data_IF_576587459675
#
_entry.id   IF_576587459675
#
_cell.length_a   1.000
_cell.length_b   1.000
_cell.length_c   1.000
_cell.angle_alpha   90.00
_cell.angle_beta   90.00
_cell.angle_gamma   90.00
#
_symmetry.space_group_name_H-M   'P 1'
#
loop_
_entity.id
_entity.type
_entity.pdbx_description
1 polymer ?
#
# COMPACT_ATOMS: atom_id res chain seq x y z
N UNK A 1 11.48 -0.32 -2.77
CA UNK A 1 10.85 -0.62 -3.99
C UNK A 1 10.94 -1.71 -4.75
N UNK A 2 10.54 -1.96 -5.49
CA UNK A 2 10.81 -3.00 -6.39
C UNK A 2 11.27 -2.44 -7.79
N UNK A 3 12.41 -3.48 -7.59
CA UNK A 3 13.50 -3.61 -9.33
C UNK A 3 12.65 -4.68 -10.69
N UNK A 4 12.94 -4.66 -11.14
CA UNK A 4 12.69 -5.43 -12.72
C UNK A 4 13.54 -7.30 -12.25
N UNK A 5 13.87 -7.26 -11.42
CA UNK A 5 13.93 -8.82 -10.56
C UNK A 5 13.59 -8.97 -9.24
N UNK A 6 12.32 -8.01 -9.41
CA UNK A 6 11.77 -8.36 -7.77
C UNK A 6 12.18 -8.40 -6.24
N UNK A 7 13.50 -7.88 -6.59
CA UNK A 7 14.06 -8.18 -5.23
C UNK A 7 13.96 -6.14 -5.41
N UNK A 8 13.90 -6.15 -3.80
CA UNK A 8 14.13 -4.93 -2.66
C UNK A 8 15.03 -4.34 -3.13
N UNK A 9 14.87 -3.29 -3.60
CA UNK A 9 15.95 -1.90 -3.32
C UNK A 9 15.42 -0.57 -2.99
N UNK A 10 16.37 -0.03 -2.40
CA UNK A 10 15.89 1.28 -1.88
C UNK A 10 16.93 2.38 -2.18
N UNK A 11 16.94 3.47 -2.21
CA UNK A 11 17.54 4.57 -2.47
C UNK A 11 17.22 5.54 -1.31
N UNK A 12 18.11 7.16 -1.08
CA UNK A 12 17.75 8.22 -0.09
C UNK A 12 17.43 9.05 -0.98
N UNK A 13 16.51 9.98 -1.09
CA UNK A 13 16.49 10.99 -1.68
C UNK A 13 16.19 12.48 -0.88
N UNK A 14 17.05 13.01 -0.99
CA UNK A 14 17.09 14.82 -0.65
C UNK A 14 15.98 15.83 -1.03
N UNK A 15 14.67 16.19 -0.23
CA UNK A 15 13.72 16.87 -0.77
C UNK A 15 14.27 18.06 -1.43
N UNK A 16 13.49 18.83 -2.51
CA UNK A 16 14.22 20.23 -2.61
C UNK A 16 12.69 20.93 -2.71
N UNK A 17 12.19 20.80 -1.60
CA UNK A 17 10.97 22.28 -1.78
C UNK A 17 9.90 21.70 -2.55
N UNK A 18 9.13 22.40 -3.28
CA UNK A 18 8.34 22.20 -4.74
C UNK A 18 8.69 21.44 -5.47
N UNK A 19 10.60 21.74 -5.67
CA UNK A 19 10.88 21.09 -7.07
C UNK A 19 10.37 19.42 -7.45
N UNK A 20 10.26 18.61 -7.97
CA UNK A 20 10.25 17.38 -7.85
C UNK A 20 12.04 16.53 -8.59
N UNK A 21 12.39 15.88 -7.46
CA UNK A 21 13.39 14.98 -7.67
C UNK A 21 12.75 13.87 -8.08
N UNK A 22 13.76 13.66 -9.05
CA UNK A 22 13.80 12.12 -9.67
C UNK A 22 14.54 11.02 -8.91
N UNK A 23 14.38 9.88 -8.89
CA UNK A 23 15.00 8.46 -8.38
C UNK A 23 16.03 8.42 -9.65
N UNK A 24 17.44 8.12 -8.86
CA UNK A 24 18.24 7.62 -9.60
C UNK A 24 17.96 6.28 -10.41
N UNK A 25 17.17 5.29 -9.52
CA UNK A 25 17.26 3.74 -10.13
C UNK A 25 15.78 4.34 -11.05
N UNK A 26 15.34 2.75 -11.38
CA UNK A 26 13.84 2.65 -12.07
C UNK A 26 13.34 1.82 -11.30
N UNK A 27 12.12 1.54 -11.17
CA UNK A 27 11.43 0.58 -10.18
C UNK A 27 10.27 0.72 -10.92
N UNK A 28 9.81 -0.83 -10.23
CA UNK A 28 8.57 -1.19 -10.74
C UNK A 28 7.32 -1.12 -9.76
N UNK A 29 7.82 -1.25 -8.66
CA UNK A 29 6.22 -0.58 -7.45
C UNK A 29 7.24 0.66 -6.18
N UNK A 30 6.12 1.14 -5.80
CA UNK A 30 6.89 1.65 -4.66
C UNK A 30 6.17 0.95 -3.60
N UNK A 31 6.41 0.20 -2.64
CA UNK A 31 6.05 -0.13 -1.32
C UNK A 31 6.21 0.88 -0.37
N UNK A 32 7.01 1.06 -0.20
CA UNK A 32 6.97 1.94 1.34
C UNK A 32 7.95 3.30 1.03
N UNK A 33 7.91 4.55 1.42
CA UNK A 33 8.66 5.62 1.42
C UNK A 33 8.24 6.16 2.80
N UNK A 34 9.55 6.47 3.51
CA UNK A 34 9.68 6.93 4.82
C UNK A 34 10.61 8.38 5.01
N UNK A 35 10.51 8.61 5.61
CA UNK A 35 11.91 10.22 6.43
C UNK A 35 12.73 9.41 7.43
N UNK A 36 13.71 9.77 6.85
CA UNK A 36 15.16 8.76 7.48
C UNK A 36 15.94 9.85 8.25
N UNK A 37 15.83 11.23 8.26
CA UNK A 37 16.62 12.40 8.94
C UNK A 37 15.60 13.01 9.67
N UNK A 38 16.25 12.94 10.95
CA UNK A 38 15.88 13.44 12.32
C UNK A 38 14.53 13.24 12.46
N UNK A 39 13.63 12.44 13.07
CA UNK A 39 12.13 12.46 13.11
C UNK A 39 11.21 12.13 14.11
N UNK A 40 11.53 13.13 15.09
CA UNK A 40 10.81 13.08 15.96
C UNK A 40 9.49 14.23 15.43
N UNK A 41 9.43 15.04 14.54
CA UNK A 41 8.12 15.50 13.83
C UNK A 41 7.86 14.86 12.33
N UNK A 42 8.73 14.39 11.80
CA UNK A 42 8.08 13.56 10.30
C UNK A 42 8.14 14.98 9.40
N UNK A 43 7.77 14.91 8.28
CA UNK A 43 7.54 15.55 7.08
C UNK A 43 6.60 17.06 7.04
N UNK A 44 7.37 18.06 7.42
CA UNK A 44 6.46 19.30 7.39
C UNK A 44 5.74 19.49 6.77
N UNK A 45 5.60 19.42 5.19
CA UNK A 45 5.06 19.71 3.95
C UNK A 45 4.62 17.95 3.57
N UNK A 46 3.67 18.42 2.63
CA UNK A 46 3.10 16.80 1.84
C UNK A 46 4.34 16.36 0.57
N UNK A 47 4.40 15.17 0.92
CA UNK A 47 5.34 14.36 -0.25
C UNK A 47 4.56 13.79 -1.33
N UNK A 48 4.68 13.84 -2.12
CA UNK A 48 4.04 13.30 -3.49
C UNK A 48 4.56 12.35 -4.25
N UNK A 49 4.48 10.89 -4.40
CA UNK A 49 5.58 10.29 -5.24
C UNK A 49 4.67 9.96 -6.94
N UNK A 50 5.33 10.14 -7.68
CA UNK A 50 4.46 10.12 -8.94
C UNK A 50 5.03 9.25 -10.39
N UNK A 51 4.66 9.10 -11.05
CA UNK A 51 5.50 8.11 -12.55
C UNK A 51 5.76 9.26 -13.24
N UNK A 52 7.50 8.94 -13.72
CA UNK A 52 7.68 9.94 -14.25
C UNK A 52 7.96 11.65 -13.91
N UNK A 53 8.56 12.50 -14.22
CA UNK A 53 8.83 13.79 -14.47
C UNK A 53 7.42 14.51 -13.80
N UNK A 54 7.28 15.09 -12.69
CA UNK A 54 6.41 16.45 -11.85
C UNK A 54 4.75 16.16 -12.40
N UNK A 55 4.63 15.65 -13.47
CA UNK A 55 3.14 15.80 -14.27
C UNK A 55 2.29 14.25 -14.04
N UNK A 56 3.19 13.35 -13.76
CA UNK A 56 2.81 12.05 -13.94
C UNK A 56 1.79 11.74 -12.87
N UNK A 57 1.20 10.72 -13.21
CA UNK A 57 0.31 10.01 -12.45
C UNK A 57 0.68 9.69 -10.85
N UNK A 58 -0.31 10.28 -9.96
CA UNK A 58 0.18 9.86 -8.10
C UNK A 58 0.00 8.37 -8.33
N UNK A 59 1.26 7.83 -7.51
CA UNK A 59 1.28 6.68 -6.86
C UNK A 59 1.71 6.55 -6.02
N UNK A 60 1.58 7.55 -4.12
CA UNK A 60 1.49 7.39 -3.61
C UNK A 60 1.81 8.78 -2.81
N UNK A 61 1.12 9.41 -1.76
CA UNK A 61 0.98 10.33 -1.17
C UNK A 61 1.53 10.00 0.34
N UNK A 62 2.49 11.07 0.86
CA UNK A 62 2.97 10.97 2.22
C UNK A 62 2.50 12.63 3.30
N UNK A 63 1.34 12.61 3.80
CA UNK A 63 0.66 13.58 4.31
C UNK A 63 1.46 13.85 5.56
N UNK A 64 1.50 15.34 5.48
CA UNK A 64 2.24 16.35 6.95
C UNK A 64 2.39 15.17 8.15
N UNK A 65 3.08 15.85 8.59
CA UNK A 65 3.73 14.71 9.89
C UNK A 65 3.25 13.37 10.25
N UNK A 66 3.04 12.50 8.59
CA UNK A 66 3.20 11.41 9.25
C UNK A 66 4.25 10.33 8.98
N UNK A 67 5.68 10.97 8.22
CA UNK A 67 6.96 10.07 7.99
C UNK A 67 6.95 8.95 7.41
N UNK A 68 6.33 8.46 7.10
CA UNK A 68 6.18 7.55 5.92
C UNK A 68 4.70 7.60 5.07
N UNK A 69 4.51 6.75 3.69
CA UNK A 69 3.55 6.30 2.70
C UNK A 69 2.99 5.23 3.77
N UNK A 70 1.47 4.92 3.81
CA UNK A 70 0.52 4.35 3.95
C UNK A 70 -0.47 3.42 2.92
N UNK A 71 0.98 2.60 2.54
CA UNK A 71 -0.09 1.76 1.13
C UNK A 71 0.01 0.55 1.73
N UNK A 72 -1.32 -0.33 1.57
CA UNK A 72 -1.44 -1.91 1.68
C UNK A 72 -1.55 -2.35 0.93
N UNK A 73 -0.44 -2.11 -0.08
CA UNK A 73 0.50 -3.28 -1.24
C UNK A 73 1.44 -4.13 -0.64
N UNK A 74 1.63 -5.27 -1.50
CA UNK A 74 2.99 -5.75 -0.98
C UNK A 74 3.19 -6.79 -2.72
N UNK A 75 4.23 -6.93 -3.11
CA UNK A 75 4.94 -7.64 -4.06
C UNK A 75 5.86 -8.84 -3.53
N UNK A 76 5.15 -10.02 -3.80
CA UNK A 76 5.98 -11.74 -3.21
C UNK A 76 7.23 -11.22 -4.24
N UNK A 77 8.79 -11.47 -3.22
CA UNK A 77 9.86 -11.43 -4.15
C UNK A 77 10.09 -12.42 -4.76
N UNK A 78 11.01 -12.33 -5.71
CA UNK A 78 11.68 -13.35 -6.42
C UNK A 78 12.44 -15.01 -5.61
N UNK A 79 11.44 -15.92 -5.81
CA UNK A 79 12.48 -17.06 -4.94
C UNK A 79 11.71 -17.03 -3.84
N UNK A 80 10.45 -16.78 -3.14
CA UNK A 80 9.26 -16.93 -2.26
C UNK A 80 7.94 -16.86 -2.47
N UNK A 81 7.67 -17.38 -1.82
CA UNK A 81 6.00 -17.56 -1.59
C UNK A 81 5.19 -17.47 -0.14
N UNK A 82 3.94 -16.21 -0.24
CA UNK A 82 3.53 -15.28 0.48
C UNK A 82 2.37 -15.86 1.07
N UNK A 83 2.17 -16.07 2.17
CA UNK A 83 0.93 -16.62 3.22
C UNK A 83 0.12 -15.77 3.80
N UNK A 84 -1.07 -15.48 2.87
CA UNK A 84 -1.69 -14.26 4.05
C UNK A 84 -2.39 -15.02 5.44
N UNK A 85 -2.13 -14.46 6.26
CA UNK A 85 -2.82 -15.13 7.66
C UNK A 85 -4.28 -14.55 7.76
N UNK A 86 -3.86 -12.91 8.06
CA UNK A 86 -4.92 -11.91 8.47
C UNK A 86 -4.81 -11.08 7.22
N UNK A 87 -6.82 -10.27 6.86
CA UNK A 87 -6.44 -8.85 6.79
C UNK A 87 -7.44 -8.03 7.90
N UNK A 88 -6.75 -6.93 8.20
CA UNK A 88 -7.76 -6.27 8.99
C UNK A 88 -8.30 -4.83 8.39
N UNK A 89 -9.24 -4.18 9.11
CA UNK A 89 -9.33 -2.61 8.53
C UNK A 89 -9.98 -1.97 9.39
N UNK A 90 -10.45 -0.88 8.90
CA UNK A 90 -11.52 0.14 9.58
C UNK A 90 -11.69 1.34 9.17
N UNK A 91 -12.88 1.54 8.95
CA UNK A 91 -13.87 2.94 8.26
C UNK A 91 -14.27 3.97 9.49
N UNK A 92 -14.05 4.92 8.98
CA UNK A 92 -14.63 6.40 9.82
C UNK A 92 -15.38 7.06 8.89
N UNK A 93 -16.14 7.66 9.40
CA UNK A 93 -16.91 8.85 8.46
C UNK A 93 -17.91 9.80 10.09
N UNK A 94 -17.23 10.74 10.01
CA UNK A 94 -17.58 12.20 10.83
C UNK A 94 -19.05 12.31 10.32
N UNK A 95 -19.49 12.04 9.11
CA UNK A 95 -21.33 12.74 9.02
C UNK A 95 -21.84 11.53 9.46
N UNK A 96 -23.13 12.18 9.71
CA UNK A 96 -24.86 11.68 10.33
C UNK A 96 -24.87 11.01 9.64
N UNK A 97 -25.20 9.07 10.13
CA UNK A 97 -25.36 7.95 8.91
C UNK A 97 -24.32 6.90 8.93
N UNK A 98 -24.84 5.91 8.15
CA UNK A 98 -24.83 4.73 7.96
C UNK A 98 -23.80 4.42 6.93
N UNK A 99 -22.55 5.09 6.79
CA UNK A 99 -21.50 5.22 5.84
C UNK A 99 -20.96 3.38 5.39
N UNK A 100 -21.45 2.67 4.61
CA UNK A 100 -20.80 1.01 4.10
C UNK A 100 -19.90 1.60 3.35
N UNK A 101 -18.30 0.74 3.61
CA UNK A 101 -17.33 0.84 2.58
C UNK A 101 -16.68 -0.64 2.67
N UNK A 102 -16.47 -1.08 1.78
CA UNK A 102 -16.20 -2.05 1.15
C UNK A 102 -14.32 -2.33 1.32
N UNK A 103 -13.92 -2.89 1.82
CA UNK A 103 -12.39 -3.40 1.96
C UNK A 103 -12.05 -4.61 0.98
N UNK A 104 -11.52 -4.06 -0.74
CA UNK A 104 -11.25 -5.19 -1.36
C UNK A 104 -9.66 -5.54 -1.68
N UNK A 105 -9.66 -7.03 -1.47
CA UNK A 105 -8.38 -7.23 -1.52
C UNK A 105 -8.19 -8.45 -3.05
N UNK A 106 -7.00 -7.86 -4.00
CA UNK A 106 -6.98 -8.34 -5.23
C UNK A 106 -5.49 -9.11 -4.73
N UNK A 107 -5.17 -9.90 -5.87
CA UNK A 107 -4.01 -10.39 -6.17
C UNK A 107 -3.90 -10.26 -7.86
N UNK A 108 -2.43 -10.20 -8.43
CA UNK A 108 -2.00 -10.40 -9.53
C UNK A 108 -0.91 -10.83 -9.66
N UNK A 109 -0.95 -12.19 -10.11
CA UNK A 109 0.45 -13.11 -10.19
C UNK A 109 1.19 -12.45 -11.37
N UNK A 110 2.16 -13.12 -11.04
CA UNK A 110 2.90 -12.69 -12.58
C UNK A 110 2.46 -12.68 -13.82
N UNK A 111 2.60 -11.12 -14.59
CA UNK A 111 1.93 -11.71 -16.36
C UNK A 111 0.73 -11.52 -16.60
N UNK A 112 0.20 -11.85 -15.34
CA UNK A 112 -1.39 -11.83 -15.50
C UNK A 112 -2.14 -10.44 -14.76
N UNK A 113 -3.91 -10.53 -14.99
CA UNK A 113 -4.77 -9.48 -14.70
C UNK A 113 -4.88 -9.08 -13.09
N UNK A 114 -5.18 -8.31 -12.55
CA UNK A 114 -5.61 -8.42 -10.75
C UNK A 114 -6.77 -9.40 -10.80
N UNK A 115 -6.95 -9.77 -9.87
CA UNK A 115 -8.30 -10.77 -9.32
C UNK A 115 -8.45 -10.41 -7.94
N UNK A 116 -9.80 -10.43 -7.88
CA UNK A 116 -10.67 -9.92 -6.43
C UNK A 116 -10.56 -11.46 -5.75
N UNK A 117 -9.95 -11.51 -4.62
CA UNK A 117 -9.58 -12.60 -3.88
C UNK A 117 -10.64 -12.23 -2.70
N UNK A 118 -10.87 -11.20 -1.92
CA UNK A 118 -11.75 -11.10 -0.86
C UNK A 118 -12.16 -9.93 -0.59
N UNK A 119 -13.42 -9.64 -0.25
CA UNK A 119 -14.41 -8.60 -0.21
C UNK A 119 -14.80 -8.74 1.58
N UNK A 120 -14.64 -7.59 2.36
CA UNK A 120 -14.92 -7.72 3.63
C UNK A 120 -15.54 -5.95 3.37
N UNK A 121 -16.81 -6.19 3.97
CA UNK A 121 -17.71 -4.61 4.26
C UNK A 121 -17.31 -4.87 5.89
N UNK A 122 -17.87 -2.83 5.81
CA UNK A 122 -17.57 -2.42 7.57
C UNK A 122 -19.00 -1.18 7.72
N UNK A 123 -19.67 -0.80 8.29
CA UNK A 123 -20.42 0.72 8.44
C UNK A 123 -19.55 1.29 9.51
N UNK A 124 -18.76 2.25 9.41
CA UNK A 124 -18.09 3.36 10.34
C UNK A 124 -17.65 2.33 11.69
N UNK A 125 -16.30 1.19 11.35
CA UNK A 125 -16.66 0.08 12.05
C UNK A 125 -14.76 -0.85 11.95
N UNK A 126 -14.65 -1.63 12.44
CA UNK A 126 -13.50 -2.21 12.32
C UNK A 126 -14.30 -3.47 11.34
N UNK A 127 -12.90 -4.39 10.33
CA UNK A 127 -13.50 -5.52 9.64
C UNK A 127 -12.32 -6.32 10.17
N UNK A 128 -12.31 -7.74 10.22
CA UNK A 128 -11.10 -8.35 10.56
C UNK A 128 -11.51 -9.30 9.88
N UNK A 129 -10.20 -10.08 9.38
CA UNK A 129 -10.93 -11.42 8.72
C UNK A 129 -9.51 -11.99 8.86
N UNK A 130 -9.52 -13.28 10.20
CA UNK A 130 -8.45 -14.22 9.60
C UNK A 130 -8.74 -15.90 8.88
N UNK A 131 -7.83 -16.09 8.11
CA UNK A 131 -7.75 -17.19 7.01
C UNK A 131 -6.99 -18.47 8.12
N UNK A 132 -8.64 -19.41 8.60
CA UNK A 132 -7.87 -20.03 8.87
C UNK A 132 -6.66 -21.18 8.19
N UNK A 133 -7.12 -21.26 6.43
CA UNK A 133 -6.28 -21.69 5.63
C UNK A 133 -5.46 -20.90 5.00
N UNK A 134 -3.70 -19.96 5.06
CA UNK A 134 -3.77 -18.98 4.72
C UNK A 134 -3.65 -19.18 3.29
N UNK A 135 -3.84 -18.09 2.48
CA UNK A 135 -3.92 -17.97 1.31
C UNK A 135 -2.51 -17.96 0.72
N UNK A 136 -2.25 -18.85 -0.61
CA UNK A 136 -0.76 -18.66 -0.84
C UNK A 136 -0.88 -17.60 -1.98
N UNK A 137 0.19 -17.05 -2.39
CA UNK A 137 0.94 -16.41 -2.96
C UNK A 137 2.50 -16.56 -3.42
N UNK A 138 2.26 -17.24 -4.98
CA UNK A 138 3.51 -17.31 -5.35
C UNK A 138 4.43 -16.41 -5.52
N UNK A 139 5.78 -16.10 -5.78
CA UNK A 139 6.68 -15.19 -6.19
C UNK A 139 6.03 -14.27 -7.29
N UNK A 140 6.46 -12.98 -6.89
CA UNK A 140 6.34 -11.61 -7.74
C UNK A 140 4.50 -11.34 -8.03
N UNK A 141 3.86 -11.94 -7.22
CA UNK A 141 2.47 -11.29 -7.26
C UNK A 141 2.43 -10.45 -6.38
N UNK A 142 1.79 -9.59 -6.65
CA UNK A 142 1.19 -8.61 -6.13
C UNK A 142 -0.28 -8.25 -5.10
N UNK A 143 -0.11 -7.76 -4.28
CA UNK A 143 -1.22 -8.77 -3.75
C UNK A 143 -1.39 -6.77 -3.26
N UNK A 144 -2.54 -6.21 -3.08
CA UNK A 144 -3.54 -4.82 -3.40
C UNK A 144 -4.27 -4.31 -2.66
N UNK A 145 -4.92 -4.34 -1.38
CA UNK A 145 -5.92 -3.55 -0.99
C UNK A 145 -6.50 -1.87 -1.08
N UNK A 146 -7.67 -2.23 -1.97
CA UNK A 146 -8.57 -1.11 -1.90
C UNK A 146 -9.72 -1.02 -1.13
N UNK A 147 -9.94 0.03 -0.82
CA UNK A 147 -11.50 0.49 0.02
C UNK A 147 -12.17 1.58 -0.99
N UNK A 148 -13.89 0.97 -1.24
CA UNK A 148 -14.71 1.81 -1.99
C UNK A 148 -15.61 1.97 -0.97
N UNK A 149 -15.88 3.30 -0.67
CA UNK A 149 -16.79 4.27 0.09
C UNK A 149 -18.17 4.74 -0.58
N UNK A 150 -18.82 4.41 0.08
CA UNK A 150 -20.55 4.95 -0.68
C UNK A 150 -20.65 6.82 -0.09
N UNK A 151 -19.28 7.33 0.41
CA UNK A 151 -19.66 8.83 0.71
C UNK A 151 -17.90 9.14 0.83
N UNK A 152 -17.63 10.75 0.14
CA UNK A 152 -16.79 10.99 0.20
C UNK A 152 -15.99 11.44 1.62
N UNK A 153 -15.47 11.73 1.97
CA UNK A 153 -14.72 12.30 3.13
C UNK A 153 -14.13 11.00 4.18
N UNK A 154 -14.66 9.49 4.03
CA UNK A 154 -14.20 8.20 4.40
C UNK A 154 -13.04 8.32 4.91
N UNK A 155 -12.81 7.67 6.05
CA UNK A 155 -11.00 7.77 6.36
C UNK A 155 -10.78 5.75 6.25
N UNK A 156 -10.00 5.62 5.80
CA UNK A 156 -9.64 3.93 5.69
C UNK A 156 -8.63 3.69 5.91
N UNK A 157 -8.55 2.82 6.97
CA UNK A 157 -7.23 1.98 7.14
C UNK A 157 -7.06 0.50 6.80
N UNK A 158 -6.52 0.18 6.22
CA UNK A 158 -6.32 -1.33 6.06
C UNK A 158 -4.43 -1.88 6.84
N UNK A 159 -4.82 -3.12 6.67
CA UNK A 159 -3.64 -4.16 7.09
C UNK A 159 -3.42 -5.69 7.03
N UNK A 160 -2.57 -6.13 6.14
CA UNK A 160 -2.42 -7.48 6.53
C UNK A 160 -0.95 -8.11 6.79
N UNK A 161 -1.28 -9.29 7.60
CA UNK A 161 -0.68 -10.15 7.90
C UNK A 161 -0.14 -11.41 6.91
N UNK A 162 1.32 -11.30 6.35
CA UNK A 162 1.68 -12.34 5.52
C UNK A 162 2.86 -12.88 6.36
N UNK A 163 3.00 -14.35 6.29
CA UNK A 163 4.16 -15.25 6.31
C UNK A 163 4.78 -15.64 4.70
N UNK A 164 5.99 -15.15 4.84
CA UNK A 164 6.84 -15.28 3.97
C UNK A 164 8.03 -16.59 3.74
N UNK A 165 8.06 -17.22 2.99
CA UNK A 165 8.80 -18.77 2.83
C UNK A 165 9.54 -18.52 1.64
N UNK A 166 10.78 -18.69 1.95
CA UNK A 166 11.51 -19.50 0.75
C UNK A 166 11.78 -20.37 0.31
N UNK A 167 11.46 -20.37 -0.92
CA UNK A 167 10.73 -21.59 -2.50
C UNK A 167 12.29 -22.49 -2.71
#
# INVERSE_FOLDING_TARGET
MLFRSYNYQSETITTNGLTAVPTVKNYLRLTKAQIVSDVITGNYGSITFRLTSGTGTVIAHMGPNIGQTKLAVYTVPAGKTAYLVSLDASSFNGGVGAIGTQIRLYSKPYDQVFNLIHIGETINSQYSAKFEFPIAFTEKTDIDTRAYSSSNGTRVSANFNILLIDD
#
